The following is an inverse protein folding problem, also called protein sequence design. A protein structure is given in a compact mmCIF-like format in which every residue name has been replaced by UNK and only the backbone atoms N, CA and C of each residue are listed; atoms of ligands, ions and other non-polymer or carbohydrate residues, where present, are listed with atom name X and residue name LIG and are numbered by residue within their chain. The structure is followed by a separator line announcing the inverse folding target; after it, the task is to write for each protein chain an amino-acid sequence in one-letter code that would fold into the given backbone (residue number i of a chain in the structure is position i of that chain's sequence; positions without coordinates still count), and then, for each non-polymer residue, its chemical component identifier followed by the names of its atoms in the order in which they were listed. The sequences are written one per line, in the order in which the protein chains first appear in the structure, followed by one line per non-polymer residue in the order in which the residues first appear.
data_IF_289355781433
#
_entry.id   IF_289355781433
#
_cell.length_a   1.000
_cell.length_b   1.000
_cell.length_c   1.000
_cell.angle_alpha   90.00
_cell.angle_beta   90.00
_cell.angle_gamma   90.00
#
_symmetry.space_group_name_H-M   'P 1'
#
loop_
_entity.id
_entity.type
_entity.pdbx_description
1 polymer ?
#
# COMPACT_ATOMS: atom_id res chain seq x y z
N UNK A 1 7.18 12.57 7.87
CA UNK A 1 7.06 11.82 6.51
C UNK A 1 6.35 13.26 5.64
N UNK A 2 6.08 12.57 4.70
CA UNK A 2 6.02 13.83 3.67
C UNK A 2 4.34 13.25 3.97
N UNK A 3 3.31 14.64 2.96
CA UNK A 3 1.62 14.15 3.06
C UNK A 3 1.62 14.13 1.87
N UNK A 4 0.54 13.01 1.71
CA UNK A 4 -0.20 12.14 0.80
C UNK A 4 -1.73 12.53 0.95
N UNK A 5 -2.13 13.00 -0.29
CA UNK A 5 -3.97 13.11 0.09
C UNK A 5 -4.46 12.99 -1.27
N UNK A 6 -5.85 12.97 -1.12
CA UNK A 6 -6.59 12.26 -1.86
C UNK A 6 -7.92 13.78 -2.28
N UNK A 7 -7.03 14.21 -3.82
CA UNK A 7 -8.20 15.12 -4.05
C UNK A 7 -8.80 14.60 -5.62
N UNK A 8 -9.89 14.85 -6.22
CA UNK A 8 -10.61 14.32 -6.71
C UNK A 8 -10.34 12.91 -6.75
N UNK A 9 -10.85 12.04 -5.96
CA UNK A 9 -10.32 10.70 -6.20
C UNK A 9 -8.87 10.06 -6.68
N UNK A 10 -7.92 11.37 -6.69
CA UNK A 10 -6.73 10.95 -7.06
C UNK A 10 -5.84 11.23 -6.23
N UNK A 11 -4.56 10.44 -5.92
CA UNK A 11 -3.57 10.81 -4.86
C UNK A 11 -2.87 11.83 -5.41
N UNK A 12 -2.52 13.04 -4.60
CA UNK A 12 -1.62 14.01 -4.95
C UNK A 12 -0.13 14.06 -4.40
N UNK A 13 0.71 13.58 -5.54
CA UNK A 13 2.31 13.31 -5.19
C UNK A 13 3.00 14.40 -4.96
N UNK A 14 2.72 15.36 -5.59
CA UNK A 14 3.18 17.06 -5.75
C UNK A 14 3.91 17.34 -4.47
N UNK A 15 3.41 17.07 -3.21
CA UNK A 15 3.75 18.01 -2.08
C UNK A 15 5.20 16.89 -1.62
N UNK A 16 4.64 15.51 -1.99
CA UNK A 16 5.53 14.43 -1.44
C UNK A 16 7.01 14.89 -2.21
N UNK A 17 6.63 14.81 -4.07
CA UNK A 17 8.02 15.00 -4.86
C UNK A 17 8.85 15.88 -4.12
N UNK A 18 7.97 17.53 -3.59
CA UNK A 18 9.03 18.49 -3.64
C UNK A 18 10.21 18.42 -2.75
N UNK A 19 8.83 17.62 -1.62
CA UNK A 19 9.94 17.72 -0.14
C UNK A 19 11.00 16.98 0.04
N UNK A 20 10.74 15.73 -1.35
CA UNK A 20 11.98 14.72 -1.24
C UNK A 20 13.40 15.25 -2.16
N UNK A 21 12.99 15.44 -3.11
CA UNK A 21 13.82 17.12 -3.76
C UNK A 21 14.83 18.02 -2.44
N UNK A 22 14.11 18.00 -1.81
CA UNK A 22 14.66 18.78 -0.64
C UNK A 22 15.65 18.44 0.06
N UNK A 23 15.72 17.27 0.68
CA UNK A 23 15.92 16.30 1.58
C UNK A 23 17.13 15.37 0.96
N UNK A 24 18.06 15.12 1.71
CA UNK A 24 18.87 13.81 1.43
C UNK A 24 18.56 13.00 1.27
N UNK A 25 19.46 11.86 0.34
CA UNK A 25 18.49 10.82 -0.29
C UNK A 25 18.19 9.61 1.06
N UNK A 26 18.52 9.55 2.11
CA UNK A 26 18.10 7.90 2.90
C UNK A 26 17.28 9.33 3.69
N UNK A 27 17.01 10.21 3.93
CA UNK A 27 16.01 11.03 4.32
C UNK A 27 14.92 10.91 3.87
N UNK A 28 15.15 11.48 2.59
CA UNK A 28 13.92 11.45 0.85
C UNK A 28 13.18 10.10 0.93
N UNK A 29 14.18 8.85 0.86
CA UNK A 29 13.77 7.37 0.91
C UNK A 29 12.75 7.00 2.14
N UNK A 30 13.48 7.31 3.27
CA UNK A 30 12.36 6.98 4.41
C UNK A 30 11.37 7.62 4.72
N UNK A 31 11.45 9.30 4.26
CA UNK A 31 10.21 10.04 4.51
C UNK A 31 9.02 9.42 3.47
N UNK A 32 9.58 8.83 2.64
CA UNK A 32 8.51 8.57 1.28
C UNK A 32 7.89 7.08 1.69
N UNK A 33 8.58 6.19 1.95
CA UNK A 33 8.04 5.03 2.90
C UNK A 33 7.32 5.12 3.65
N UNK A 34 7.18 6.24 4.64
CA UNK A 34 6.54 6.43 6.04
C UNK A 34 5.36 7.22 5.72
N UNK A 35 5.72 8.14 4.54
CA UNK A 35 4.65 8.85 3.83
C UNK A 35 3.10 7.63 3.13
N UNK A 36 3.65 6.82 2.75
CA UNK A 36 3.23 5.97 1.93
C UNK A 36 2.56 5.01 2.73
N UNK A 37 3.27 4.84 4.10
CA UNK A 37 2.21 3.80 4.83
C UNK A 37 1.36 4.56 5.41
N UNK A 38 1.43 6.02 6.31
CA UNK A 38 0.62 6.46 6.23
C UNK A 38 -0.44 6.80 6.09
N UNK A 39 -0.56 7.14 4.33
CA UNK A 39 -1.45 7.16 3.06
C UNK A 39 -2.22 6.19 3.39
N UNK A 40 -1.84 4.87 3.51
CA UNK A 40 -2.88 3.18 2.92
C UNK A 40 -3.45 3.42 4.70
N UNK A 41 -2.90 3.63 5.94
CA UNK A 41 -3.53 3.68 6.50
C UNK A 41 -4.48 4.71 6.95
N UNK A 42 -4.36 5.94 6.94
CA UNK A 42 -5.25 6.94 6.40
C UNK A 42 -6.55 6.71 5.60
N UNK A 43 -6.24 6.24 3.96
CA UNK A 43 -7.26 6.34 3.36
C UNK A 43 -7.89 4.59 3.88
N UNK A 44 -7.50 3.89 4.66
CA UNK A 44 -8.26 2.56 4.96
C UNK A 44 -9.15 3.23 5.77
N UNK A 45 -9.22 3.83 7.03
CA UNK A 45 -9.60 4.45 8.10
C UNK A 45 -11.16 4.99 7.61
N UNK A 46 -11.49 5.32 6.02
CA UNK A 46 -12.83 6.06 5.14
C UNK A 46 -13.85 4.67 4.80
N UNK A 47 -13.20 3.26 5.15
CA UNK A 47 -13.65 2.30 4.95
C UNK A 47 -14.02 1.66 6.02
N UNK A 48 -15.59 0.96 6.40
CA UNK A 48 -15.78 -0.20 7.52
C UNK A 48 -15.27 -1.75 6.98
N UNK A 49 -14.15 -1.82 6.48
CA UNK A 49 -13.72 -3.05 5.67
C UNK A 49 -12.25 -3.49 6.34
N UNK A 50 -12.39 -5.17 6.32
CA UNK A 50 -10.85 -5.44 6.79
C UNK A 50 -9.81 -5.17 5.79
N UNK A 51 -8.74 -4.79 5.89
CA UNK A 51 -7.56 -4.38 4.49
C UNK A 51 -6.93 -5.58 4.35
N UNK A 52 -6.94 -5.74 3.06
CA UNK A 52 -5.82 -6.63 2.19
C UNK A 52 -5.05 -6.14 1.35
N UNK A 53 -3.91 -6.06 1.57
CA UNK A 53 -2.44 -6.24 0.81
C UNK A 53 -2.30 -6.86 -0.31
N UNK A 54 -2.11 -6.19 -1.38
CA UNK A 54 -1.94 -7.40 -2.92
C UNK A 54 -1.08 -6.37 -3.88
N UNK A 55 -0.98 -7.23 -5.00
CA UNK A 55 0.02 -6.66 -5.56
C UNK A 55 2.04 -6.56 -5.89
N UNK A 56 2.48 -6.38 -6.83
CA UNK A 56 4.15 -6.64 -6.35
C UNK A 56 4.35 -5.60 -5.50
N UNK A 57 4.22 -4.67 -5.17
CA UNK A 57 4.33 -3.15 -4.81
C UNK A 57 4.53 -3.81 -3.19
N UNK A 58 3.37 -4.59 -2.70
CA UNK A 58 3.48 -5.28 -1.54
C UNK A 58 4.10 -6.52 -1.04
N UNK A 59 5.57 -6.85 -1.75
CA UNK A 59 6.33 -7.50 -1.45
C UNK A 59 7.12 -6.45 -1.06
N UNK A 60 7.38 -5.52 -0.89
CA UNK A 60 8.50 -4.93 -0.07
C UNK A 60 8.27 -5.00 1.42
N UNK A 61 9.13 -5.54 1.85
CA UNK A 61 9.86 -5.98 2.80
C UNK A 61 9.70 -4.64 4.27
N UNK A 62 10.31 -3.93 3.60
CA UNK A 62 10.25 -2.18 4.36
C UNK A 62 9.68 -1.51 4.43
N UNK A 63 8.10 -1.44 3.84
CA UNK A 63 6.81 -0.85 3.61
C UNK A 63 6.07 -1.77 4.64
N UNK A 64 5.95 -3.13 4.17
CA UNK A 64 5.37 -4.09 5.86
C UNK A 64 5.60 -4.20 7.01
N UNK A 65 6.77 -3.85 7.01
CA UNK A 65 7.27 -3.54 8.93
C UNK A 65 7.18 -2.28 9.42
N UNK A 66 6.92 -1.20 8.58
CA UNK A 66 6.53 -0.01 9.01
C UNK A 66 5.27 -0.16 9.05
N UNK A 67 4.36 -0.88 8.24
CA UNK A 67 3.05 -0.76 8.22
C UNK A 67 2.86 -1.72 10.03
N UNK A 68 3.79 -3.10 9.90
CA UNK A 68 3.15 -3.81 11.23
C UNK A 68 3.90 -2.68 12.61
N UNK A 69 5.10 -2.03 12.27
CA UNK A 69 5.61 -1.17 13.59
C UNK A 69 4.48 0.36 14.01
N UNK A 70 3.68 0.77 12.72
CA UNK A 70 2.55 1.44 13.41
C UNK A 70 1.17 0.61 13.70
N UNK A 71 1.14 -0.73 14.38
CA UNK A 71 0.40 -1.38 14.63
C UNK A 71 -1.20 -1.38 13.56
N UNK A 72 -0.66 -1.73 12.41
CA UNK A 72 -2.34 -1.09 11.35
C UNK A 72 -2.84 -2.83 10.95
N UNK A 73 -3.42 -3.07 11.06
CA UNK A 73 -4.25 -5.04 10.68
C UNK A 73 -4.74 -4.54 9.43
N UNK A 74 -3.68 -5.72 8.51
CA UNK A 74 -3.79 -5.96 7.32
C UNK A 74 -3.59 -7.23 6.64
N UNK A 75 -3.99 -8.23 6.16
CA UNK A 75 -3.47 -9.20 5.63
C UNK A 75 -2.74 -9.05 4.22
N UNK A 76 -2.37 -10.22 4.38
CA UNK A 76 -1.03 -10.46 2.69
C UNK A 76 -1.05 -11.89 2.55
N UNK A 77 -1.40 -12.16 1.03
CA UNK A 77 -1.27 -13.57 0.56
C UNK A 77 0.47 -13.98 1.21
N UNK A 78 0.27 -15.25 1.84
CA UNK A 78 1.64 -16.07 2.58
C UNK A 78 2.07 -17.19 1.86
N UNK A 79 0.40 -18.06 1.11
CA UNK A 79 0.86 -19.19 0.47
C UNK A 79 1.37 -18.88 -1.40
N UNK A 80 0.57 -17.95 -1.97
CA UNK A 80 1.11 -17.44 -3.02
C UNK A 80 1.32 -15.80 -3.43
N UNK A 81 2.33 -15.65 -4.32
CA UNK A 81 2.67 -14.69 -4.75
C UNK A 81 1.35 -13.34 -4.32
N UNK A 82 1.89 -12.30 -3.65
CA UNK A 82 0.44 -11.58 -4.40
C UNK A 82 0.90 -10.59 -5.51
N UNK A 83 2.04 -10.50 -6.05
CA UNK A 83 1.96 -10.68 -7.78
C UNK A 83 1.27 -11.27 -8.93
N UNK A 84 1.69 -10.80 -10.12
CA UNK A 84 1.02 -10.82 -11.54
C UNK A 84 1.63 -12.60 -11.32
N UNK A 85 2.72 -13.37 -10.87
CA UNK A 85 2.36 -14.33 -10.46
C UNK A 85 1.13 -15.54 -10.41
N UNK A 86 0.49 -14.96 -9.43
CA UNK A 86 -0.47 -16.02 -9.14
C UNK A 86 -1.81 -14.52 -9.59
N UNK A 87 -2.15 -13.79 -10.18
CA UNK A 87 -3.15 -13.34 -10.75
C UNK A 87 -4.07 -13.75 -11.52
N UNK A 88 -3.64 -15.25 -12.06
CA UNK A 88 -4.27 -15.93 -12.91
C UNK A 88 -5.46 -16.85 -11.85
N UNK A 89 -4.90 -17.31 -10.45
CA UNK A 89 -5.26 -17.88 -9.61
C UNK A 89 -6.96 -17.06 -8.93
N UNK A 90 -6.35 -15.96 -8.63
CA UNK A 90 -7.54 -15.05 -8.20
C UNK A 90 -8.91 -15.05 -9.31
N UNK A 91 -8.34 -14.66 -10.63
CA UNK A 91 -9.57 -14.59 -11.32
C UNK A 91 -10.15 -15.83 -11.55
N UNK A 92 -9.58 -17.36 -11.77
CA UNK A 92 -10.16 -18.38 -11.74
C UNK A 92 -11.15 -18.78 -10.22
N UNK A 93 -10.46 -18.45 -8.93
CA UNK A 93 -11.59 -18.25 -8.38
C UNK A 93 -12.33 -16.96 -8.21
N UNK A 94 -12.22 -16.27 -8.37
CA UNK A 94 -13.56 -15.12 -8.88
C UNK A 94 -14.50 -15.47 -9.67
N UNK A 95 -13.97 -16.01 -10.94
CA UNK A 95 -15.30 -16.82 -11.45
C UNK A 95 -16.01 -17.94 -10.95
N UNK A 96 -15.17 -18.74 -10.28
CA UNK A 96 -16.01 -19.67 -9.92
C UNK A 96 -16.66 -19.59 -8.66
N UNK A 97 -16.84 -18.24 -8.11
CA UNK A 97 -17.47 -17.85 -6.65
C UNK A 97 -18.84 -17.24 -7.42
N UNK A 98 -18.68 -16.73 -8.75
CA UNK A 98 -19.72 -15.84 -9.27
C UNK A 98 -20.24 -16.73 -9.50
N UNK A 99 -20.32 -18.44 -9.89
CA UNK A 99 -21.20 -19.17 -10.57
C UNK A 99 -22.10 -20.27 -9.40
N UNK A 100 -21.87 -19.60 -8.15
CA UNK A 100 -22.65 -19.97 -7.11
C UNK A 100 -23.85 -19.24 -6.75
#
# INVERSE_FOLDING_TARGET
SYKLFIEKGQANFKNLILGALQDEKTKAITGMFNALANFIIDFSKDYDLKVLLSGGVFQNKTLLEILKAKNFDFFIPLKYPCNDSSIALGQMVHFLNLEK
#
